data_IF_636485965492
#
_entry.id   IF_636485965492
#
_cell.length_a   1.000
_cell.length_b   1.000
_cell.length_c   1.000
_cell.angle_alpha   90.00
_cell.angle_beta   90.00
_cell.angle_gamma   90.00
#
_symmetry.space_group_name_H-M   'P 1'
#
loop_
_entity.id
_entity.type
_entity.pdbx_description
1 polymer ?
#
# COMPACT_ATOMS: atom_id res chain seq x y z
N UNK A 1 -8.18 13.35 -34.06
CA UNK A 1 -7.21 13.20 -32.55
C UNK A 1 -8.56 12.60 -32.06
N UNK A 2 -8.20 11.48 -31.63
CA UNK A 2 -9.31 10.02 -31.25
C UNK A 2 -8.45 10.02 -29.06
N UNK A 3 -9.29 9.50 -28.36
CA UNK A 3 -9.12 9.69 -26.63
C UNK A 3 -7.94 8.99 -26.72
N UNK A 4 -7.67 7.84 -27.90
CA UNK A 4 -6.45 7.12 -27.71
C UNK A 4 -5.51 7.35 -27.53
N UNK A 5 -5.14 8.29 -29.04
CA UNK A 5 -4.13 9.25 -29.31
C UNK A 5 -3.75 10.29 -28.39
N UNK A 6 -4.69 10.49 -27.57
CA UNK A 6 -4.31 11.54 -26.39
C UNK A 6 -4.02 10.72 -25.13
N UNK A 7 -3.62 9.25 -25.17
CA UNK A 7 -3.43 8.49 -23.81
C UNK A 7 -4.37 7.53 -23.45
N UNK A 8 -5.33 7.45 -23.67
CA UNK A 8 -6.30 7.07 -22.98
C UNK A 8 -7.48 6.20 -23.57
N UNK A 9 -7.16 4.31 -23.40
CA UNK A 9 -7.48 3.55 -23.90
C UNK A 9 -8.41 3.05 -22.82
N UNK A 10 -9.78 3.45 -22.82
CA UNK A 10 -11.20 3.05 -22.21
C UNK A 10 -11.61 1.46 -22.28
N UNK A 11 -10.82 0.60 -23.42
CA UNK A 11 -11.04 -0.81 -23.38
C UNK A 11 -10.12 -1.14 -22.34
N UNK A 12 -8.44 -0.96 -22.66
CA UNK A 12 -7.99 -1.17 -21.23
C UNK A 12 -8.13 -1.03 -19.96
N UNK A 13 -8.24 -0.05 -19.59
CA UNK A 13 -8.87 0.25 -18.57
C UNK A 13 -10.26 -0.01 -18.03
N UNK A 14 -10.92 -0.81 -19.02
CA UNK A 14 -12.41 -1.81 -18.46
C UNK A 14 -11.68 -3.04 -17.94
N UNK A 15 -10.64 -3.34 -18.79
CA UNK A 15 -10.18 -4.84 -18.54
C UNK A 15 -9.33 -5.45 -17.58
N UNK A 16 -8.34 -3.85 -16.78
CA UNK A 16 -7.85 -3.85 -15.76
C UNK A 16 -8.65 -3.70 -14.64
N UNK A 17 -9.69 -2.87 -14.44
CA UNK A 17 -10.79 -2.75 -13.18
C UNK A 17 -11.69 -4.54 -12.89
N UNK A 18 -11.78 -5.11 -14.00
CA UNK A 18 -12.54 -6.01 -14.03
C UNK A 18 -11.58 -7.50 -13.58
N UNK A 19 -9.87 -7.36 -13.74
CA UNK A 19 -9.21 -8.18 -13.32
C UNK A 19 -9.09 -7.64 -11.33
N UNK A 20 -8.86 -6.30 -11.15
CA UNK A 20 -8.76 -6.17 -10.08
C UNK A 20 -9.82 -6.41 -9.17
N UNK A 21 -10.98 -6.45 -9.80
CA UNK A 21 -12.34 -5.65 -8.98
C UNK A 21 -12.89 -7.51 -7.77
N UNK A 22 -12.49 -8.42 -7.97
CA UNK A 22 -12.68 -9.22 -7.06
C UNK A 22 -11.40 -9.13 -6.10
N UNK A 23 -10.48 -8.80 -6.01
CA UNK A 23 -9.17 -8.34 -5.12
C UNK A 23 -9.79 -6.99 -4.16
N UNK A 24 -10.30 -5.84 -4.88
CA UNK A 24 -10.53 -4.98 -3.73
C UNK A 24 -12.43 -4.82 -3.59
N UNK A 25 -13.13 -5.59 -3.95
CA UNK A 25 -14.36 -6.17 -3.20
C UNK A 25 -14.18 -7.45 -2.19
N UNK A 26 -13.07 -8.29 -2.04
CA UNK A 26 -12.61 -8.90 -1.03
C UNK A 26 -12.23 -8.63 0.17
N UNK A 27 -11.61 -7.01 0.14
CA UNK A 27 -11.41 -6.10 0.83
C UNK A 27 -12.47 -5.54 2.19
N UNK A 28 -13.75 -5.36 1.39
CA UNK A 28 -14.64 -4.29 1.70
C UNK A 28 -15.61 -4.84 3.13
N UNK A 29 -15.20 -3.95 3.88
CA UNK A 29 -15.92 -4.09 5.47
C UNK A 29 -17.70 -3.42 4.95
N UNK A 30 -18.52 -4.30 6.31
CA UNK A 30 -19.54 -4.17 6.72
C UNK A 30 -20.06 -1.96 6.45
N UNK A 31 -18.95 -1.20 7.23
CA UNK A 31 -19.47 0.23 6.66
C UNK A 31 -18.93 0.74 5.21
N UNK A 32 -18.67 0.08 4.34
CA UNK A 32 -18.46 0.42 2.89
C UNK A 32 -19.89 0.55 2.35
N UNK A 33 -20.29 2.05 1.97
CA UNK A 33 -21.10 2.30 0.67
C UNK A 33 -21.32 2.16 -0.69
N UNK A 34 -21.50 1.29 -1.34
CA UNK A 34 -21.66 1.02 -2.92
C UNK A 34 -20.66 0.33 -3.41
N UNK A 35 -19.81 0.24 -4.42
CA UNK A 35 -18.62 -0.47 -5.21
C UNK A 35 -17.63 0.16 -5.49
N UNK A 36 -16.74 -0.34 -6.41
CA UNK A 36 -15.87 0.10 -7.44
C UNK A 36 -16.09 1.35 -8.67
N UNK A 37 -15.85 1.97 -8.78
CA UNK A 37 -15.79 2.95 -10.07
C UNK A 37 -16.95 4.07 -9.88
N UNK A 38 -17.04 4.61 -8.42
CA UNK A 38 -17.76 5.82 -8.63
C UNK A 38 -16.52 7.11 -8.69
N UNK A 39 -16.49 7.96 -8.02
CA UNK A 39 -15.82 9.46 -8.31
C UNK A 39 -15.29 9.41 -6.55
N UNK A 40 -16.04 8.90 -5.81
CA UNK A 40 -15.24 8.69 -4.78
C UNK A 40 -15.91 7.49 -3.77
N UNK A 41 -15.01 6.69 -3.03
CA UNK A 41 -15.99 5.73 -1.80
C UNK A 41 -16.57 6.09 -0.97
N UNK A 42 -17.45 5.36 -0.12
CA UNK A 42 -18.38 5.92 0.35
C UNK A 42 -18.12 5.00 1.85
N UNK A 43 -17.52 5.44 3.01
CA UNK A 43 -17.61 4.35 3.92
C UNK A 43 -18.01 5.10 5.55
N UNK A 44 -18.89 4.52 6.20
CA UNK A 44 -19.51 5.02 7.94
C UNK A 44 -18.60 5.01 8.83
N UNK A 45 -18.65 5.12 9.73
CA UNK A 45 -17.93 5.32 10.88
C UNK A 45 -18.51 3.75 11.42
N UNK A 46 -17.89 3.02 11.90
CA UNK A 46 -18.39 2.00 12.95
C UNK A 46 -19.41 2.54 14.39
N UNK A 47 -20.18 1.64 14.50
CA UNK A 47 -20.86 1.60 15.47
C UNK A 47 -20.26 1.74 16.99
N UNK A 48 -20.94 2.13 17.76
CA UNK A 48 -20.84 2.00 18.96
C UNK A 48 -19.40 2.98 19.48
N UNK A 49 -18.82 3.90 18.91
CA UNK A 49 -18.25 4.91 19.44
C UNK A 49 -18.77 5.81 20.29
N UNK A 50 -18.22 6.43 21.17
CA UNK A 50 -18.71 7.21 21.95
C UNK A 50 -18.43 9.32 21.28
N UNK A 51 -17.07 9.03 21.03
CA UNK A 51 -16.25 10.00 20.69
C UNK A 51 -15.08 9.52 19.59
N UNK A 52 -15.50 9.08 18.42
CA UNK A 52 -14.52 8.96 17.49
C UNK A 52 -14.03 9.84 16.90
N UNK A 53 -12.99 9.97 16.64
CA UNK A 53 -11.58 10.22 16.48
C UNK A 53 -11.14 9.72 14.82
N UNK A 54 -10.57 10.32 13.70
CA UNK A 54 -10.29 9.32 12.49
C UNK A 54 -8.70 9.96 12.30
N UNK A 55 -8.32 9.15 12.60
CA UNK A 55 -6.59 9.00 12.15
C UNK A 55 -6.26 8.77 11.06
N UNK A 56 -5.36 9.72 10.14
CA UNK A 56 -4.91 9.60 8.68
C UNK A 56 -3.34 9.26 8.79
N UNK A 57 -2.89 8.42 7.85
CA UNK A 57 -1.28 8.47 7.38
C UNK A 57 -1.51 8.52 6.15
N UNK A 58 0.06 8.65 5.95
CA UNK A 58 0.57 8.39 4.18
C UNK A 58 1.79 8.11 4.21
N UNK A 59 1.87 7.37 3.32
CA UNK A 59 3.54 7.32 3.03
C UNK A 59 3.69 6.30 1.75
N UNK A 60 4.94 5.99 1.53
CA UNK A 60 5.35 5.21 0.14
C UNK A 60 6.22 4.05 0.20
N UNK A 61 6.49 3.27 -0.58
CA UNK A 61 7.46 2.20 -0.29
C UNK A 61 8.86 2.79 0.08
N UNK A 62 9.24 3.41 -0.89
CA UNK A 62 10.29 4.00 -1.26
C UNK A 62 11.66 3.07 -1.98
N UNK A 63 13.25 3.52 -1.71
CA UNK A 63 13.71 3.08 -2.48
C UNK A 63 13.48 1.40 -3.04
N UNK A 64 12.93 0.89 -2.16
CA UNK A 64 12.38 -0.98 -2.70
C UNK A 64 11.82 -0.98 -3.56
N UNK A 65 11.23 0.08 -4.12
CA UNK A 65 10.73 0.39 -5.44
C UNK A 65 11.64 -0.44 -7.09
N UNK A 66 12.76 0.22 -6.12
CA UNK A 66 14.12 -0.15 -8.04
C UNK A 66 14.25 -1.00 -7.48
N UNK A 67 14.26 -2.38 -6.85
CA UNK A 67 14.36 -3.84 -6.56
C UNK A 67 13.27 -4.59 -7.11
N UNK A 68 12.44 -4.43 -6.58
CA UNK A 68 11.04 -4.78 -6.82
C UNK A 68 10.80 -4.57 -8.83
N UNK A 69 11.17 -3.35 -9.09
CA UNK A 69 11.23 -3.33 -10.94
C UNK A 69 12.21 -4.03 -11.34
N UNK A 70 13.41 -4.00 -10.99
CA UNK A 70 14.57 -4.86 -11.29
C UNK A 70 14.22 -6.15 -11.55
N UNK A 71 13.45 -6.99 -10.10
CA UNK A 71 13.12 -8.31 -10.43
C UNK A 71 12.31 -8.64 -10.85
N UNK A 72 11.35 -7.25 -11.33
CA UNK A 72 9.43 -8.16 -11.81
C UNK A 72 9.19 -8.52 -10.72
N UNK A 73 8.64 -8.39 -9.49
CA UNK A 73 8.36 -8.70 -8.47
C UNK A 73 7.20 -7.41 -7.66
N UNK A 74 5.92 -7.25 -8.61
CA UNK A 74 5.01 -6.32 -8.02
C UNK A 74 4.05 -6.48 -6.59
N UNK A 75 3.80 -7.47 -6.86
CA UNK A 75 3.04 -8.02 -6.03
C UNK A 75 3.20 -7.31 -3.80
N UNK A 76 4.16 -7.67 -3.57
CA UNK A 76 4.87 -7.74 -2.67
C UNK A 76 4.90 -6.30 -1.99
N UNK A 77 5.10 -5.65 -2.88
CA UNK A 77 5.61 -3.61 -2.94
C UNK A 77 3.91 -3.15 -2.42
N UNK A 78 3.00 -3.52 -2.78
CA UNK A 78 1.64 -3.52 -2.46
C UNK A 78 1.09 -3.50 -0.94
N UNK A 79 1.51 -4.81 -0.69
CA UNK A 79 1.24 -5.03 0.78
C UNK A 79 2.52 -4.33 1.64
N UNK A 80 3.41 -3.87 1.22
CA UNK A 80 4.52 -2.88 1.99
C UNK A 80 4.14 -1.86 2.28
N UNK A 81 3.27 -1.31 1.41
CA UNK A 81 2.76 -0.07 0.92
C UNK A 81 1.53 0.09 2.06
N UNK A 82 0.51 -0.74 2.46
CA UNK A 82 -0.20 -0.53 3.06
C UNK A 82 0.38 -0.98 4.50
N UNK A 83 1.38 -1.69 4.87
CA UNK A 83 2.01 -2.02 6.01
C UNK A 83 2.28 -0.85 6.39
N UNK A 84 3.28 -0.07 5.95
CA UNK A 84 4.01 1.06 6.34
C UNK A 84 2.76 2.55 7.03
N UNK A 85 1.95 2.71 5.77
CA UNK A 85 1.01 3.53 6.61
C UNK A 85 -0.02 2.79 7.77
N UNK A 86 -0.19 1.92 7.88
CA UNK A 86 -1.35 0.81 8.75
C UNK A 86 -0.39 0.60 9.84
N UNK A 87 0.75 0.23 9.96
CA UNK A 87 1.23 0.31 11.34
C UNK A 87 1.56 1.82 11.78
N UNK A 88 1.41 2.44 10.97
CA UNK A 88 1.77 3.96 11.79
C UNK A 88 0.83 4.42 12.33
N UNK A 89 -0.78 4.50 11.60
CA UNK A 89 -2.00 4.66 12.90
C UNK A 89 -2.26 4.35 13.94
N UNK A 90 -1.62 2.62 13.77
CA UNK A 90 -2.33 1.71 15.01
C UNK A 90 -1.35 1.97 15.98
N UNK A 91 -0.23 2.96 15.86
CA UNK A 91 0.54 3.19 17.24
C UNK A 91 -0.39 3.86 18.75
N UNK A 92 -1.55 4.58 17.64
CA UNK A 92 -2.10 5.31 19.07
C UNK A 92 -3.63 4.52 19.14
N UNK A 93 -3.46 3.31 18.95
CA UNK A 93 -4.87 2.32 19.44
C UNK A 93 -5.44 2.65 18.26
N UNK A 94 -5.70 3.10 17.06
CA UNK A 94 -6.66 3.15 16.05
C UNK A 94 -6.82 1.89 15.71
N UNK A 95 -7.78 1.55 14.97
CA UNK A 95 -8.34 0.61 13.72
C UNK A 95 -8.55 0.83 12.61
N UNK A 96 -7.83 0.65 11.47
CA UNK A 96 -7.66 0.83 10.18
C UNK A 96 -9.31 0.60 9.55
N UNK A 97 -9.30 1.85 8.83
CA UNK A 97 -10.76 1.71 8.13
C UNK A 97 -10.75 1.25 7.44
N UNK A 98 -10.28 2.51 6.21
CA UNK A 98 -9.96 2.23 4.30
C UNK A 98 -8.73 2.59 4.34
N UNK A 99 -8.42 2.42 2.66
CA UNK A 99 -6.92 2.68 2.21
C UNK A 99 -7.43 3.73 0.91
N UNK A 100 -6.52 4.29 0.60
CA UNK A 100 -6.43 4.62 -0.96
C UNK A 100 -5.10 4.52 -1.29
N UNK A 101 -4.89 4.38 -2.42
CA UNK A 101 -3.45 4.33 -3.20
C UNK A 101 -3.77 5.61 -4.49
N UNK A 102 -2.45 5.76 -4.38
CA UNK A 102 -2.23 6.57 -5.92
C UNK A 102 -1.11 6.02 -6.39
N UNK A 103 -0.49 5.33 -7.90
CA UNK A 103 -0.10 5.08 -8.64
C UNK A 103 0.27 5.91 -9.80
N UNK A 104 1.74 6.40 -9.59
CA UNK A 104 2.24 7.15 -10.50
C UNK A 104 3.60 6.61 -11.38
N UNK A 105 3.18 6.64 -13.22
CA UNK A 105 4.41 5.18 -13.89
C UNK A 105 4.60 6.05 -14.85
N UNK A 106 5.42 5.88 -15.73
CA UNK A 106 5.82 6.63 -17.19
C UNK A 106 4.76 5.74 -17.73
N UNK A 107 5.27 4.66 -18.04
CA UNK A 107 4.30 3.01 -18.69
C UNK A 107 4.65 1.82 -18.08
N UNK A 108 3.29 1.41 -17.42
CA UNK A 108 3.75 0.44 -16.26
C UNK A 108 3.16 -1.08 -17.36
N UNK A 109 3.54 -2.06 -17.79
CA UNK A 109 2.12 -3.04 -18.02
C UNK A 109 0.89 -3.35 -17.58
N UNK A 110 0.09 -3.75 -18.06
CA UNK A 110 -1.51 -3.93 -16.73
C UNK A 110 -1.12 -4.94 -16.19
N UNK A 111 -0.39 -6.19 -16.27
CA UNK A 111 -0.18 -7.88 -15.66
C UNK A 111 0.46 -6.59 -14.50
N UNK A 112 1.34 -6.05 -14.38
CA UNK A 112 2.61 -5.42 -13.38
C UNK A 112 1.53 -4.34 -12.11
N UNK A 113 0.72 -4.06 -12.89
CA UNK A 113 -0.18 -2.63 -12.31
C UNK A 113 -1.12 -3.29 -11.36
N UNK A 114 -1.91 -4.74 -12.16
CA UNK A 114 -2.58 -5.24 -11.36
C UNK A 114 -1.92 -6.29 -10.78
N UNK A 115 -0.72 -6.46 -10.27
CA UNK A 115 0.13 -6.91 -9.64
C UNK A 115 0.29 -6.54 -8.17
N UNK A 116 0.35 -5.13 -8.51
CA UNK A 116 0.38 -4.38 -7.41
C UNK A 116 -0.75 -4.06 -6.55
N UNK A 117 -1.94 -3.51 -7.04
CA UNK A 117 -2.93 -3.37 -6.81
C UNK A 117 -3.91 -4.71 -6.11
N UNK A 118 -3.47 -5.69 -6.50
CA UNK A 118 -3.81 -7.30 -5.65
C UNK A 118 -2.69 -7.53 -4.45
N UNK A 119 -1.80 -6.98 -5.08
CA UNK A 119 -0.64 -6.59 -3.29
C UNK A 119 -1.50 -5.59 -2.50
N UNK A 120 -1.88 -4.21 -2.28
CA UNK A 120 -2.10 -3.43 -1.78
C UNK A 120 -3.70 -4.06 -1.03
N UNK A 121 -4.48 -4.73 -2.38
CA UNK A 121 -5.82 -5.39 -1.71
C UNK A 121 -5.55 -6.73 -0.22
N UNK A 122 -4.45 -7.42 -0.63
CA UNK A 122 -3.92 -7.99 0.37
C UNK A 122 -3.64 -7.53 1.66
N UNK A 123 -2.81 -6.60 1.32
CA UNK A 123 -2.01 -5.97 2.79
C UNK A 123 -3.43 -4.89 3.08
N UNK A 124 -4.81 -4.68 2.80
CA UNK A 124 -6.11 -4.22 3.12
C UNK A 124 -6.36 -4.88 3.92
N UNK A 125 -6.82 -6.37 3.52
CA UNK A 125 -7.38 -7.34 4.03
C UNK A 125 -7.05 -7.79 5.34
N UNK A 126 -5.45 -8.03 5.44
CA UNK A 126 -4.29 -8.09 6.39
C UNK A 126 -4.41 -7.16 7.72
N UNK A 127 -4.67 -5.70 7.34
CA UNK A 127 -5.01 -5.00 7.97
C UNK A 127 -6.23 -4.71 8.75
N UNK A 128 -7.24 -5.08 8.05
CA UNK A 128 -8.37 -5.30 8.66
C UNK A 128 -9.24 -4.29 7.77
N UNK A 129 -8.49 -3.27 6.83
CA UNK A 129 -9.63 -2.32 6.14
C UNK A 129 -9.45 -2.64 4.97
N UNK A 130 -10.65 -1.46 4.08
CA UNK A 130 -11.01 -1.72 2.77
C UNK A 130 -10.26 -0.63 1.97
N UNK A 131 -9.50 -1.07 0.40
CA UNK A 131 -9.57 -0.40 -0.16
C UNK A 131 -10.56 0.15 -1.22
N UNK A 132 -10.71 1.05 -0.27
CA UNK A 132 -12.13 2.35 -1.19
C UNK A 132 -11.97 2.75 -2.21
N UNK A 133 -10.58 3.27 -2.83
CA UNK A 133 -10.43 3.73 -4.27
C UNK A 133 -8.81 3.85 -4.75
N UNK A 134 -8.66 4.22 -5.75
CA UNK A 134 -7.32 4.92 -6.26
C UNK A 134 -7.47 5.40 -7.30
N UNK A 135 -5.80 5.99 -7.71
CA UNK A 135 -6.05 6.76 -8.89
C UNK A 135 -4.64 5.97 -9.36
N UNK A 136 -4.70 5.85 -11.14
CA UNK A 136 -3.85 6.00 -11.69
C UNK A 136 -3.05 6.95 -12.77
N UNK A 137 -2.30 7.64 -12.72
CA UNK A 137 -1.26 8.29 -13.27
C UNK A 137 -0.03 7.94 -14.37
N UNK A 138 -0.38 7.70 -15.30
CA UNK A 138 0.21 7.54 -17.19
C UNK A 138 0.97 8.98 -17.17
N UNK A 139 2.27 9.15 -16.95
CA UNK A 139 2.90 10.10 -16.99
C UNK A 139 4.27 10.04 -17.88
N UNK A 140 4.47 9.41 -19.16
CA UNK A 140 5.69 8.91 -19.97
C UNK A 140 6.77 10.25 -19.96
N UNK A 141 6.34 11.41 -19.73
CA UNK A 141 7.77 12.56 -19.98
C UNK A 141 8.13 13.31 -18.65
N UNK A 142 7.23 12.27 -17.75
CA UNK A 142 7.65 12.41 -15.98
C UNK A 142 8.94 11.41 -15.24
N UNK A 143 8.30 10.17 -15.64
CA UNK A 143 8.77 8.81 -15.22
C UNK A 143 9.20 7.81 -16.75
N UNK A 144 10.63 7.39 -16.23
CA UNK A 144 10.77 6.14 -17.31
C UNK A 144 10.33 5.08 -17.65
N UNK A 145 9.95 4.56 -18.62
CA UNK A 145 9.49 3.53 -19.20
C UNK A 145 9.72 2.29 -17.95
N UNK A 146 8.48 1.42 -17.44
CA UNK A 146 9.05 0.59 -16.33
C UNK A 146 9.10 1.24 -14.89
N UNK A 147 9.40 2.34 -14.62
CA UNK A 147 9.17 3.08 -13.53
C UNK A 147 7.87 3.36 -13.06
N UNK A 148 7.31 3.16 -11.80
CA UNK A 148 6.54 3.63 -10.66
C UNK A 148 6.83 4.10 -9.47
N UNK A 149 6.04 5.01 -9.19
CA UNK A 149 6.11 5.16 -7.89
C UNK A 149 4.75 4.85 -7.20
N UNK A 150 4.76 4.70 -5.54
CA UNK A 150 3.70 4.13 -5.01
C UNK A 150 3.41 6.11 -3.87
N UNK A 151 1.56 5.81 -3.51
CA UNK A 151 1.49 6.47 -2.15
C UNK A 151 0.59 5.81 -1.62
N UNK A 152 0.62 5.49 -0.62
CA UNK A 152 -0.57 5.33 0.20
C UNK A 152 -0.89 6.11 0.95
N UNK A 153 -2.87 5.66 1.35
CA UNK A 153 -3.32 6.72 2.62
C UNK A 153 -3.96 5.96 3.06
N UNK A 154 -4.03 5.87 4.35
CA UNK A 154 -4.84 4.91 5.62
C UNK A 154 -5.46 6.27 6.20
N UNK A 155 -6.61 6.02 6.38
CA UNK A 155 -7.40 6.59 7.36
C UNK A 155 -8.14 5.47 8.42
N UNK A 156 -7.66 5.40 9.85
CA UNK A 156 -8.28 4.69 10.72
C UNK A 156 -9.26 5.39 11.31
N UNK A 157 -9.97 4.71 13.11
CA UNK A 157 -10.53 4.98 13.27
C UNK A 157 -10.39 5.06 15.18
N UNK A 158 -10.54 6.20 15.84
CA UNK A 158 -10.30 5.54 17.03
C UNK A 158 -10.61 6.20 18.38
N UNK A 159 -11.56 5.56 19.59
CA UNK A 159 -12.21 5.77 20.07
C UNK A 159 -11.58 6.89 20.91
N UNK A 160 -11.96 8.53 21.50
CA UNK A 160 -11.31 9.18 22.00
C UNK A 160 -10.60 8.31 23.57
N UNK A 161 -11.92 8.19 24.48
CA UNK A 161 -11.36 7.57 25.53
C UNK A 161 -9.93 6.41 25.60
N UNK A 162 -10.07 5.99 24.73
CA UNK A 162 -9.41 4.63 24.47
C UNK A 162 -7.53 5.04 23.54
N UNK A 163 -7.62 6.15 23.00
CA UNK A 163 -6.86 6.84 22.45
C UNK A 163 -5.07 6.56 23.78
N UNK A 164 -4.02 5.98 22.41
CA UNK A 164 -2.78 6.10 23.28
C UNK A 164 -2.04 7.00 22.91
N UNK A 165 -1.34 7.76 23.84
CA UNK A 165 -0.88 8.89 23.17
C UNK A 165 0.48 8.65 24.52
N UNK A 166 0.84 7.99 25.37
CA UNK A 166 2.21 7.57 25.95
C UNK A 166 2.20 8.40 27.32
N UNK A 167 1.27 9.34 27.54
CA UNK A 167 1.38 10.10 29.19
C UNK A 167 1.49 9.24 29.99
N UNK A 168 1.11 8.08 30.02
CA UNK A 168 1.34 6.87 30.97
C UNK A 168 2.23 6.48 31.83
N UNK A 169 3.16 6.27 30.78
CA UNK A 169 4.49 5.78 29.95
C UNK A 169 5.77 5.80 31.71
N UNK A 170 5.59 5.08 32.26
CA UNK A 170 7.12 5.69 33.41
C UNK A 170 8.00 4.30 33.81
N UNK A 171 9.13 5.00 34.32
CA UNK A 171 10.38 4.30 34.64
C UNK A 171 9.29 3.05 35.59
N UNK A 172 10.15 1.74 34.80
CA UNK A 172 9.99 0.38 35.18
C UNK A 172 8.56 -0.66 34.48
N UNK A 173 8.13 0.42 33.41
CA UNK A 173 7.25 -0.82 32.12
C UNK A 173 8.47 -1.19 31.51
N UNK A 174 7.96 -2.51 30.96
CA UNK A 174 8.44 -3.08 30.38
C UNK A 174 8.19 -3.07 28.34
N UNK A 175 9.57 -2.99 27.82
CA UNK A 175 9.20 -2.87 26.15
C UNK A 175 9.35 -4.67 25.57
N UNK A 176 8.25 -4.47 24.93
CA UNK A 176 7.72 -5.55 24.20
C UNK A 176 7.69 -5.39 22.58
N UNK A 177 9.40 -6.04 21.95
CA UNK A 177 9.10 -6.45 20.58
C UNK A 177 8.65 -7.06 19.97
N UNK A 178 8.00 -6.91 18.82
CA UNK A 178 7.52 -7.76 17.87
C UNK A 178 8.30 -8.21 16.23
N UNK A 179 8.62 -9.23 16.14
CA UNK A 179 9.53 -9.45 15.66
C UNK A 179 9.24 -8.82 14.12
N UNK A 180 9.83 -8.49 13.07
CA UNK A 180 9.78 -8.21 11.66
C UNK A 180 10.03 -9.11 10.73
N UNK A 181 9.52 -9.27 9.68
CA UNK A 181 9.71 -10.15 8.55
C UNK A 181 10.97 -10.36 7.56
N UNK A 182 11.82 -8.64 8.19
CA UNK A 182 13.10 -8.81 7.69
C UNK A 182 13.17 -6.78 7.47
N UNK A 183 13.84 -6.49 6.50
CA UNK A 183 14.29 -5.19 6.25
C UNK A 183 13.21 -3.85 6.24
N UNK A 184 11.82 -4.54 5.89
CA UNK A 184 10.59 -4.45 5.43
C UNK A 184 10.46 -3.48 4.30
N UNK A 185 10.58 -2.01 4.75
CA UNK A 185 10.29 -0.96 3.54
C UNK A 185 11.67 -0.13 3.50
N UNK A 186 12.74 -0.29 5.05
CA UNK A 186 13.44 1.20 5.15
C UNK A 186 15.07 0.24 4.95
N UNK A 187 15.54 1.73 4.36
CA UNK A 187 17.05 0.96 4.23
C UNK A 187 17.52 0.61 3.08
N UNK A 188 16.49 0.35 2.05
CA UNK A 188 17.16 -0.15 0.62
C UNK A 188 17.98 0.41 0.23
N UNK A 189 18.20 1.96 0.15
CA UNK A 189 18.95 2.29 -0.35
C UNK A 189 20.54 1.77 0.17
N UNK A 190 20.56 1.61 0.54
CA UNK A 190 21.92 0.81 1.68
C UNK A 190 22.16 -1.16 1.36
N UNK A 191 20.83 -1.36 1.24
CA UNK A 191 21.06 -2.95 0.92
C UNK A 191 21.57 -2.77 -0.71
N UNK A 192 20.92 -2.14 -1.55
CA UNK A 192 21.46 -2.14 -2.76
C UNK A 192 23.13 -1.41 -3.18
N UNK A 193 23.67 -0.48 -2.70
CA UNK A 193 24.85 -0.14 -2.38
C UNK A 193 25.55 -1.57 -1.65
N UNK A 194 25.43 -2.01 -0.69
CA UNK A 194 25.70 -3.22 -0.39
C UNK A 194 25.86 -4.46 -1.88
N UNK A 195 25.27 -4.55 -2.01
CA UNK A 195 24.78 -5.80 -3.18
C UNK A 195 25.38 -5.01 -4.67
N UNK A 196 25.68 -4.00 -5.19
CA UNK A 196 26.47 -3.18 -5.91
C UNK A 196 28.61 -3.61 -5.52
N UNK A 197 28.27 -3.07 -4.29
CA UNK A 197 29.87 -2.98 -3.83
C UNK A 197 30.71 -5.12 -3.93
N UNK A 198 29.49 -5.77 -3.60
CA UNK A 198 30.20 -7.27 -3.47
C UNK A 198 29.62 -8.35 -4.50
N UNK A 199 29.02 -7.22 -5.86
CA UNK A 199 29.12 -7.90 -7.02
C UNK A 199 27.46 -9.14 -7.20
N UNK A 200 26.94 -8.83 -6.11
CA UNK A 200 25.77 -10.01 -5.59
C UNK A 200 24.73 -9.79 -6.65
N UNK A 201 24.30 -10.71 -7.60
CA UNK A 201 23.33 -10.45 -8.70
C UNK A 201 22.02 -10.79 -7.76
N UNK A 202 20.99 -10.40 -8.17
CA UNK A 202 19.73 -10.09 -8.32
C UNK A 202 18.86 -11.45 -7.99
N UNK A 203 19.31 -12.39 -9.17
CA UNK A 203 19.00 -13.75 -8.96
C UNK A 203 19.23 -14.67 -7.99
N UNK A 204 20.29 -14.36 -7.48
CA UNK A 204 21.03 -15.30 -6.41
C UNK A 204 20.16 -15.79 -5.09
N UNK A 205 19.84 -16.93 -5.06
CA UNK A 205 19.48 -17.68 -4.17
C UNK A 205 20.27 -17.76 -2.62
N UNK A 206 19.41 -17.59 -1.47
CA UNK A 206 20.78 -17.92 -0.68
C UNK A 206 19.59 -18.70 -0.01
N UNK A 207 19.90 -20.33 0.31
CA UNK A 207 19.34 -20.47 1.14
C UNK A 207 19.39 -20.86 2.88
N UNK A 208 20.55 -20.08 2.88
CA UNK A 208 20.45 -19.60 4.42
C UNK A 208 19.21 -18.49 4.75
N UNK A 209 19.08 -18.00 3.95
CA UNK A 209 17.59 -16.71 3.82
C UNK A 209 15.91 -17.54 3.50
N UNK A 210 16.21 -19.30 3.07
CA UNK A 210 15.26 -19.56 2.67
C UNK A 210 14.95 -19.97 1.15
N UNK A 211 15.91 -19.27 0.23
CA UNK A 211 16.01 -20.21 -0.71
C UNK A 211 15.60 -18.48 -1.92
#
# INVERSE_FOLDING_TARGET
MDYKSAGVDVEAGRHFVERIRTSVEATHRPEVLGGLGGFGGLCRLPAGLEKPLLVAGTDGVGTKLELAQECGRHHGVGIDLVAMCANDVITCGAEPLFFLDYIATGKLSPAAMAEVVEGIASGCSQSGCSLLGGETAEMPGFYPAGRYDLAGFCVAVVDEPRLIDGQTIQAGDQLLAIASSGVHSNGFSLVRRILEANQVPLETSQAALGG
#
